data_IF_385297309079
#
_entry.id   IF_385297309079
#
_cell.length_a   1.000
_cell.length_b   1.000
_cell.length_c   1.000
_cell.angle_alpha   90.00
_cell.angle_beta   90.00
_cell.angle_gamma   90.00
#
_symmetry.space_group_name_H-M   'P 1'
#
loop_
_entity.id
_entity.type
_entity.pdbx_description
1 polymer ?
#
# COMPACT_ATOMS: atom_id res chain seq x y z
N UNK A 1 16.06 26.93 0.83
CA UNK A 1 15.00 25.96 1.86
C UNK A 1 13.66 26.19 0.89
N UNK A 2 12.86 24.30 0.93
CA UNK A 2 11.87 24.39 0.05
C UNK A 2 11.05 24.41 1.51
N UNK A 3 10.18 26.36 1.79
CA UNK A 3 9.00 26.39 2.53
C UNK A 3 7.91 25.11 2.51
N UNK A 4 8.22 24.61 3.62
CA UNK A 4 6.83 23.93 4.19
C UNK A 4 5.41 24.07 4.27
N UNK A 5 5.27 24.73 2.61
CA UNK A 5 4.16 25.21 2.27
C UNK A 5 2.47 24.42 3.03
N UNK A 6 2.86 23.07 3.59
CA UNK A 6 1.81 22.46 4.28
C UNK A 6 1.88 22.61 5.69
N UNK A 7 2.80 23.00 6.75
CA UNK A 7 3.02 23.53 7.76
C UNK A 7 2.73 25.15 7.73
N UNK A 8 2.84 25.53 6.77
CA UNK A 8 2.66 27.28 7.45
C UNK A 8 0.84 27.76 7.32
N UNK A 9 0.52 26.53 6.44
CA UNK A 9 -1.36 26.53 6.08
C UNK A 9 -1.60 25.92 7.19
N UNK A 10 -1.51 25.03 7.28
CA UNK A 10 -1.73 24.50 9.09
C UNK A 10 -1.65 25.49 10.19
N UNK A 11 -0.79 26.09 10.33
CA UNK A 11 -0.26 27.35 11.44
C UNK A 11 -1.53 28.27 10.99
N UNK A 12 -1.36 28.64 9.66
CA UNK A 12 -2.68 30.00 9.58
C UNK A 12 -3.84 29.58 9.98
N UNK A 13 -4.29 28.28 9.44
CA UNK A 13 -5.29 27.49 9.54
C UNK A 13 -5.81 27.34 11.30
N UNK A 14 -4.59 27.43 12.18
CA UNK A 14 -4.82 27.67 13.95
C UNK A 14 -5.16 26.20 14.10
N UNK A 15 -4.18 24.99 13.51
CA UNK A 15 -4.59 23.65 13.50
C UNK A 15 -3.34 23.05 14.17
N UNK A 16 -2.19 23.57 14.16
CA UNK A 16 -1.14 23.62 14.99
C UNK A 16 -0.38 25.13 15.17
N UNK A 17 0.19 24.88 16.05
CA UNK A 17 1.24 26.13 16.66
C UNK A 17 2.87 26.36 16.34
N UNK A 18 3.59 26.87 15.92
CA UNK A 18 4.76 27.49 15.37
C UNK A 18 5.63 26.50 16.53
N UNK A 19 5.72 26.15 17.46
CA UNK A 19 6.29 25.26 18.35
C UNK A 19 6.09 23.87 18.09
N UNK A 20 5.21 23.89 17.48
CA UNK A 20 4.33 22.39 17.15
C UNK A 20 5.11 21.71 15.98
N UNK A 21 4.77 22.94 14.88
CA UNK A 21 5.49 22.73 13.54
C UNK A 21 7.29 22.52 13.65
N UNK A 22 7.66 23.40 14.03
CA UNK A 22 9.00 23.24 14.58
C UNK A 22 9.79 21.87 15.38
N UNK A 23 8.95 21.37 15.88
CA UNK A 23 8.90 19.98 16.41
C UNK A 23 8.39 18.80 15.19
N UNK A 24 7.59 18.97 14.36
CA UNK A 24 7.51 18.06 13.51
C UNK A 24 8.28 17.89 12.56
N UNK A 25 8.95 19.13 12.29
CA UNK A 25 10.02 19.27 11.28
C UNK A 25 11.39 18.70 11.55
N UNK A 26 11.19 18.71 13.17
CA UNK A 26 12.61 18.06 13.72
C UNK A 26 12.88 16.31 13.49
N UNK A 27 11.18 16.07 13.65
CA UNK A 27 11.21 14.82 13.65
C UNK A 27 10.52 14.22 12.10
N UNK A 28 10.44 14.94 11.41
CA UNK A 28 10.69 14.61 9.93
C UNK A 28 12.08 14.29 9.90
N UNK A 29 12.86 15.31 9.85
CA UNK A 29 14.01 14.89 8.99
C UNK A 29 14.73 13.96 9.74
N UNK A 30 14.51 13.68 11.35
CA UNK A 30 15.29 12.16 12.01
C UNK A 30 14.46 11.18 11.19
N UNK A 31 13.25 11.13 10.98
CA UNK A 31 12.50 9.74 10.16
C UNK A 31 12.30 10.05 9.07
N UNK A 32 12.91 10.88 8.06
CA UNK A 32 13.02 11.10 6.63
C UNK A 32 11.52 10.77 5.61
N UNK A 33 10.60 11.14 6.81
CA UNK A 33 9.22 10.90 6.71
C UNK A 33 8.13 12.40 6.18
N UNK A 34 7.46 11.98 6.16
CA UNK A 34 6.33 13.55 5.71
C UNK A 34 6.07 14.12 6.95
N UNK A 35 5.49 15.79 6.70
CA UNK A 35 5.63 16.30 7.79
C UNK A 35 4.30 16.11 8.20
N UNK A 36 3.18 15.53 7.44
CA UNK A 36 1.85 15.30 8.01
C UNK A 36 1.48 14.16 9.07
N UNK A 37 2.25 12.82 8.73
CA UNK A 37 2.96 11.79 9.48
C UNK A 37 3.68 12.13 10.94
N UNK A 38 4.66 13.20 10.61
CA UNK A 38 5.36 13.76 11.82
C UNK A 38 4.54 14.11 12.74
N UNK A 39 3.58 14.90 12.03
CA UNK A 39 2.41 15.79 13.13
C UNK A 39 1.08 14.39 13.88
N UNK A 40 0.96 13.78 12.98
CA UNK A 40 0.17 12.40 13.85
C UNK A 40 0.86 11.74 14.91
N UNK A 41 2.23 11.88 14.27
CA UNK A 41 3.15 10.64 15.45
C UNK A 41 3.10 11.13 16.77
N UNK A 42 3.25 12.82 17.04
CA UNK A 42 3.40 13.55 17.93
C UNK A 42 2.59 13.84 18.52
N UNK A 43 0.93 13.13 18.05
CA UNK A 43 -0.18 13.63 18.85
C UNK A 43 -1.23 14.99 18.55
N UNK A 44 -0.18 16.25 17.67
CA UNK A 44 -0.20 17.42 17.27
C UNK A 44 -1.65 17.68 16.41
N UNK A 45 -1.83 16.57 15.63
CA UNK A 45 -2.60 16.79 14.65
C UNK A 45 -3.93 15.22 14.59
N UNK A 46 -4.73 15.08 14.41
CA UNK A 46 -5.48 13.94 14.06
C UNK A 46 -5.48 13.68 12.72
N UNK A 47 -5.34 12.16 12.36
CA UNK A 47 -5.18 11.92 11.05
C UNK A 47 -6.63 12.36 10.48
N UNK A 48 -7.85 12.33 10.51
CA UNK A 48 -8.88 12.70 9.91
C UNK A 48 -8.95 14.40 10.24
N UNK A 49 -8.33 15.06 10.65
CA UNK A 49 -8.26 16.80 10.97
C UNK A 49 -7.43 16.71 9.63
N UNK A 50 -6.72 16.02 9.19
CA UNK A 50 -5.10 16.36 8.37
C UNK A 50 -6.38 16.22 7.27
N UNK A 51 -6.07 15.12 7.26
CA UNK A 51 -6.85 14.57 5.69
C UNK A 51 -8.33 15.97 5.58
N UNK A 52 -9.13 16.08 6.09
CA UNK A 52 -10.53 16.83 5.78
C UNK A 52 -9.32 18.24 5.92
N UNK A 53 -8.35 18.58 6.29
CA UNK A 53 -8.17 19.67 6.28
C UNK A 53 -7.77 19.86 4.52
N UNK A 54 -6.74 19.06 3.97
CA UNK A 54 -6.16 18.51 2.43
C UNK A 54 -7.18 18.14 1.59
N UNK A 55 -8.33 17.92 2.01
CA UNK A 55 -9.30 17.65 1.22
C UNK A 55 -9.94 18.94 0.90
N UNK A 56 -10.12 19.93 1.90
CA UNK A 56 -10.88 21.44 1.69
C UNK A 56 -10.08 22.07 0.81
N UNK A 57 -8.35 21.69 0.92
CA UNK A 57 -7.28 23.09 0.75
C UNK A 57 -7.29 23.04 -0.97
N UNK A 58 -7.50 21.40 -1.00
CA UNK A 58 -7.29 21.09 -2.64
C UNK A 58 -8.25 21.11 -3.43
N UNK A 59 -9.67 20.94 -2.62
CA UNK A 59 -11.01 20.79 -3.38
C UNK A 59 -11.25 19.31 -3.70
N UNK A 60 -10.61 18.27 -3.10
CA UNK A 60 -10.74 17.08 -3.61
C UNK A 60 -11.64 16.20 -2.56
N UNK A 61 -12.19 14.82 -2.59
CA UNK A 61 -13.02 14.54 -1.12
C UNK A 61 -11.78 13.59 -0.57
N UNK A 62 -12.39 13.68 0.36
CA UNK A 62 -11.58 12.48 1.39
C UNK A 62 -12.36 11.24 1.99
N UNK A 63 -11.95 10.07 1.83
CA UNK A 63 -12.31 8.97 2.49
C UNK A 63 -11.81 8.09 3.24
N UNK A 64 -12.74 7.17 4.06
CA UNK A 64 -12.19 6.77 5.42
C UNK A 64 -11.91 4.80 4.32
N UNK A 65 -10.82 4.39 4.19
CA UNK A 65 -10.35 3.29 3.81
C UNK A 65 -11.09 2.33 5.12
N UNK A 66 -10.79 2.10 5.66
CA UNK A 66 -11.23 1.63 7.25
C UNK A 66 -12.98 0.62 7.02
N UNK A 67 -13.49 1.83 6.01
CA UNK A 67 -14.92 1.60 6.06
C UNK A 67 -15.20 0.93 4.58
N UNK A 68 -14.14 1.10 3.64
CA UNK A 68 -14.31 1.00 2.34
C UNK A 68 -14.03 -0.48 1.74
N UNK A 69 -14.53 -1.49 1.23
CA UNK A 69 -13.49 -2.64 0.67
C UNK A 69 -13.67 -2.16 -0.86
N UNK A 70 -12.09 -2.68 -1.14
CA UNK A 70 -11.52 -2.53 -2.66
C UNK A 70 -11.73 -3.56 -3.33
N UNK A 71 -12.09 -3.78 -4.51
CA UNK A 71 -12.58 -4.83 -5.57
C UNK A 71 -10.99 -4.99 -5.95
N UNK A 72 -10.44 -6.26 -5.96
CA UNK A 72 -9.41 -6.86 -6.00
C UNK A 72 -8.69 -7.01 -7.65
N UNK A 73 -9.49 -6.52 -8.61
CA UNK A 73 -9.31 -6.33 -10.01
C UNK A 73 -9.36 -4.96 -10.22
N UNK A 74 -9.46 -3.93 -9.41
CA UNK A 74 -9.21 -2.66 -8.90
C UNK A 74 -7.88 -2.40 -8.38
N UNK A 75 -7.67 -3.35 -7.26
CA UNK A 75 -6.20 -3.49 -7.15
C UNK A 75 -4.93 -3.53 -8.32
N UNK A 76 -5.17 -4.62 -8.33
CA UNK A 76 -4.29 -5.30 -9.89
C UNK A 76 -4.14 -4.03 -10.64
N UNK A 77 -4.71 -2.88 -10.61
CA UNK A 77 -4.53 -2.11 -11.94
C UNK A 77 -3.34 -1.58 -11.61
N UNK A 78 -2.89 -1.47 -10.71
CA UNK A 78 -1.88 -0.38 -10.47
C UNK A 78 -0.43 -1.43 -9.50
N UNK A 79 0.73 -1.55 -10.10
CA UNK A 79 1.71 -2.57 -9.21
C UNK A 79 2.18 -2.11 -7.47
N UNK A 80 2.22 -2.88 -7.22
CA UNK A 80 2.60 -2.92 -5.18
C UNK A 80 4.00 -1.62 -5.41
N UNK A 81 4.93 -1.90 -6.12
CA UNK A 81 6.24 -1.29 -5.96
C UNK A 81 5.47 0.31 -6.05
N UNK A 82 4.76 0.92 -6.95
CA UNK A 82 4.21 1.88 -6.98
C UNK A 82 3.21 2.82 -5.97
N UNK A 83 2.64 1.70 -5.78
CA UNK A 83 1.79 1.91 -4.67
C UNK A 83 2.62 2.25 -3.33
N UNK A 84 3.02 1.33 -2.97
CA UNK A 84 4.35 1.90 -1.65
C UNK A 84 5.77 2.79 -2.41
N UNK A 85 6.09 3.36 -3.45
CA UNK A 85 6.73 4.17 -3.49
C UNK A 85 5.92 5.73 -3.15
N UNK A 86 4.53 6.20 -3.53
CA UNK A 86 3.64 7.02 -3.96
C UNK A 86 3.26 7.02 -2.44
N UNK A 87 3.00 5.91 -2.03
CA UNK A 87 1.73 5.89 -0.52
C UNK A 87 0.13 6.34 -1.10
N UNK A 88 -0.11 5.56 -2.13
CA UNK A 88 -1.28 5.23 -2.71
C UNK A 88 -1.91 4.48 -2.68
N UNK A 89 -3.47 4.50 -2.71
CA UNK A 89 -3.96 2.74 -3.37
C UNK A 89 -4.87 3.34 -4.22
N UNK A 90 -5.63 2.50 -5.28
CA UNK A 90 -6.40 2.68 -6.24
C UNK A 90 -7.82 2.34 -5.38
N UNK A 91 -8.90 2.58 -5.59
CA UNK A 91 -10.04 2.38 -4.81
C UNK A 91 -11.31 1.78 -5.45
N UNK A 92 -11.06 2.68 -6.87
CA UNK A 92 -12.45 2.27 -7.36
C UNK A 92 -11.72 2.40 -8.67
N UNK A 93 -13.28 1.91 -10.10
CA UNK A 93 -12.97 2.42 -11.21
C UNK A 93 -14.27 2.74 -12.05
N UNK A 94 -14.59 3.84 -12.38
CA UNK A 94 -15.45 4.29 -13.14
C UNK A 94 -15.25 4.90 -14.41
N UNK A 95 -15.60 3.80 -15.29
CA UNK A 95 -15.46 3.21 -16.76
C UNK A 95 -13.74 3.35 -16.82
N UNK A 96 -13.77 4.70 -17.44
CA UNK A 96 -12.26 5.06 -18.19
C UNK A 96 -11.51 5.60 -16.98
N UNK A 97 -12.20 6.09 -16.24
CA UNK A 97 -11.39 6.81 -14.74
C UNK A 97 -11.27 5.93 -13.59
N UNK A 98 -10.03 5.89 -12.97
CA UNK A 98 -9.53 5.21 -11.44
C UNK A 98 -9.55 5.94 -10.77
N UNK A 99 -10.00 5.91 -9.57
CA UNK A 99 -10.20 6.66 -8.58
C UNK A 99 -9.22 6.09 -7.50
N UNK A 100 -8.24 7.21 -7.32
CA UNK A 100 -6.69 6.79 -6.26
C UNK A 100 -7.06 7.38 -4.61
N UNK A 101 -6.50 6.75 -3.90
CA UNK A 101 -6.77 7.61 -2.23
C UNK A 101 -4.74 7.48 -2.01
N UNK A 102 -5.18 9.36 -2.21
CA UNK A 102 -3.58 9.64 -1.51
C UNK A 102 -3.21 10.24 0.06
N UNK A 103 -2.38 9.89 0.72
CA UNK A 103 -1.90 11.05 1.38
C UNK A 103 -2.00 12.46 1.35
N UNK A 104 -1.45 12.75 -0.44
CA UNK A 104 -0.52 14.15 -0.39
C UNK A 104 -1.06 14.19 -1.88
N UNK A 105 -2.22 14.76 -1.89
CA UNK A 105 -3.06 15.40 -3.47
C UNK A 105 -2.37 16.26 -4.30
N UNK A 106 -0.79 16.87 -3.73
CA UNK A 106 -0.28 17.33 -4.34
C UNK A 106 1.04 17.08 -5.01
N UNK A 107 0.84 15.62 -4.90
CA UNK A 107 2.19 14.80 -5.74
C UNK A 107 1.54 14.57 -7.43
N UNK A 108 1.95 15.21 -8.14
CA UNK A 108 1.39 15.53 -9.53
C UNK A 108 2.25 14.68 -10.06
N UNK A 109 3.19 14.34 -9.60
CA UNK A 109 4.41 13.75 -10.30
C UNK A 109 3.90 12.03 -10.28
N UNK A 110 3.31 11.32 -8.84
CA UNK A 110 2.62 10.54 -8.88
C UNK A 110 1.32 10.43 -9.68
N UNK A 111 0.50 11.26 -9.72
CA UNK A 111 -0.45 11.14 -10.52
C UNK A 111 -0.07 10.66 -12.07
N UNK A 112 0.67 11.85 -12.41
CA UNK A 112 1.08 11.60 -14.03
C UNK A 112 1.68 10.54 -14.36
N UNK A 113 2.36 9.49 -13.32
CA UNK A 113 3.65 8.17 -14.07
C UNK A 113 2.32 7.53 -13.50
N UNK A 114 1.35 7.46 -12.97
CA UNK A 114 0.21 6.02 -12.83
C UNK A 114 -0.42 6.59 -13.78
N UNK A 115 -0.91 7.64 -14.64
CA UNK A 115 -1.74 7.84 -15.61
C UNK A 115 -0.89 7.56 -17.02
N UNK A 116 0.28 7.20 -16.80
CA UNK A 116 1.04 7.23 -17.98
C UNK A 116 1.05 5.60 -18.20
N UNK A 117 1.45 4.96 -17.17
CA UNK A 117 1.51 3.83 -16.41
C UNK A 117 0.07 3.02 -17.35
N UNK A 118 -0.96 3.17 -16.69
CA UNK A 118 -1.99 2.38 -16.70
C UNK A 118 -3.25 2.94 -17.95
N UNK A 119 -2.88 4.36 -18.39
CA UNK A 119 -3.78 4.55 -19.42
C UNK A 119 -5.04 5.19 -18.98
N UNK A 120 -5.44 5.24 -17.88
CA UNK A 120 -6.92 5.74 -17.48
C UNK A 120 -6.90 7.54 -16.94
N UNK A 121 -8.07 7.51 -16.73
CA UNK A 121 -7.84 9.13 -16.16
C UNK A 121 -7.90 8.77 -15.20
N UNK A 122 -7.94 10.22 -13.87
CA UNK A 122 -7.31 9.95 -12.63
C UNK A 122 -8.27 10.81 -12.00
N UNK A 123 -8.96 10.51 -10.63
CA UNK A 123 -9.73 11.30 -9.71
C UNK A 123 -8.78 11.07 -8.63
N UNK A 124 -8.54 11.87 -7.69
CA UNK A 124 -7.93 11.79 -6.48
C UNK A 124 -8.76 12.10 -5.42
N UNK A 125 -8.68 11.56 -4.57
CA UNK A 125 -9.45 11.31 -3.05
C UNK A 125 -8.55 11.25 -2.25
N UNK A 126 -8.67 12.29 -0.49
CA UNK A 126 -7.48 12.02 0.10
C UNK A 126 -8.02 11.17 1.56
N UNK A 127 -7.20 10.57 1.99
CA UNK A 127 -7.57 9.51 2.83
C UNK A 127 -5.63 9.37 4.01
N UNK A 128 -5.95 8.86 5.15
CA UNK A 128 -5.19 8.97 6.20
C UNK A 128 -3.92 8.06 5.96
N UNK A 129 -3.14 8.83 6.04
CA UNK A 129 -1.71 8.21 5.89
C UNK A 129 -1.28 6.80 6.01
N UNK A 130 -1.85 6.25 7.23
CA UNK A 130 -1.74 5.13 8.01
C UNK A 130 -2.65 4.29 7.76
N UNK A 131 -4.11 4.26 7.12
CA UNK A 131 -5.12 3.69 6.24
C UNK A 131 -5.05 3.35 4.85
N UNK A 132 -3.96 4.18 4.15
CA UNK A 132 -3.26 3.57 3.44
C UNK A 132 -2.33 2.62 3.50
N UNK A 133 -1.19 2.78 4.21
CA UNK A 133 -0.38 1.64 4.66
C UNK A 133 -1.44 0.56 5.12
N UNK A 134 -2.00 0.87 6.22
CA UNK A 134 -2.77 -0.46 6.68
C UNK A 134 -3.71 -1.23 5.12
N UNK A 135 -4.20 -0.73 4.38
CA UNK A 135 -4.81 -0.97 2.90
C UNK A 135 -3.61 -1.67 2.17
N UNK A 136 -2.58 -1.32 2.21
CA UNK A 136 -1.71 -1.74 1.07
C UNK A 136 -0.76 -3.00 2.23
N UNK A 137 -0.57 -3.00 2.99
CA UNK A 137 -0.50 -4.02 3.53
C UNK A 137 -2.00 -5.31 3.58
N UNK A 138 -2.93 -4.96 3.32
CA UNK A 138 -4.15 -5.90 3.32
C UNK A 138 -3.85 -6.46 2.14
N UNK A 139 -3.99 -5.51 1.24
CA UNK A 139 -4.38 -6.11 -0.11
C UNK A 139 -3.27 -6.26 -1.02
N UNK A 140 -1.90 -5.63 -0.41
CA UNK A 140 -0.87 -6.23 -1.86
C UNK A 140 0.36 -7.05 -1.53
N UNK A 141 -0.05 -7.14 -0.38
CA UNK A 141 1.15 -8.54 0.76
C UNK A 141 0.33 -9.85 0.72
N UNK A 142 -0.74 -9.74 0.42
CA UNK A 142 -1.88 -11.09 0.57
C UNK A 142 -1.61 -11.44 -1.13
N UNK A 143 -1.46 -10.39 -1.93
CA UNK A 143 -2.15 -10.89 -3.53
C UNK A 143 -0.12 -11.30 -3.64
N UNK A 144 0.59 -11.01 -3.38
CA UNK A 144 1.91 -11.15 -4.03
C UNK A 144 2.42 -12.58 -3.49
N UNK A 145 1.69 -12.94 -2.47
CA UNK A 145 2.43 -14.25 -2.35
C UNK A 145 1.58 -15.35 -2.90
N UNK A 146 0.17 -14.83 -3.12
CA UNK A 146 -0.35 -15.80 -3.81
C UNK A 146 -0.04 -15.55 -5.62
N UNK A 147 -0.15 -15.01 -5.98
CA UNK A 147 0.74 -15.49 -7.32
C UNK A 147 2.28 -15.05 -7.73
N UNK A 148 3.46 -15.42 -6.63
CA UNK A 148 4.43 -15.72 -6.58
C UNK A 148 4.19 -17.25 -6.92
N UNK A 149 3.12 -18.15 -5.75
CA UNK A 149 3.04 -19.65 -5.74
C UNK A 149 2.56 -20.10 -6.75
N UNK A 150 1.59 -19.36 -7.46
CA UNK A 150 0.79 -19.74 -8.69
C UNK A 150 1.87 -19.31 -9.68
N UNK A 151 2.59 -18.67 -10.05
CA UNK A 151 3.59 -18.47 -11.23
C UNK A 151 4.83 -19.55 -10.90
N UNK A 152 4.92 -19.59 -9.78
CA UNK A 152 5.94 -20.93 -9.41
C UNK A 152 4.99 -22.82 -9.90
N UNK A 153 3.82 -22.48 -10.03
CA UNK A 153 2.94 -23.14 -10.09
C UNK A 153 3.01 -23.82 -11.69
N UNK A 154 3.35 -22.57 -12.86
CA UNK A 154 2.69 -22.74 -13.96
C UNK A 154 3.72 -22.89 -14.98
N UNK A 155 5.01 -22.58 -14.53
CA UNK A 155 6.37 -23.02 -14.72
C UNK A 155 7.05 -24.57 -14.00
N UNK A 156 6.31 -25.32 -13.97
CA UNK A 156 6.40 -26.48 -13.13
C UNK A 156 6.03 -27.30 -14.46
N UNK A 157 6.88 -27.47 -15.59
CA UNK A 157 6.58 -29.10 -16.53
C UNK A 157 6.54 -29.98 -15.21
N UNK A 158 5.33 -30.77 -15.55
CA UNK A 158 5.23 -31.63 -14.54
C UNK A 158 6.05 -32.91 -16.05
N UNK A 159 7.94 -33.24 -15.87
CA UNK A 159 8.17 -34.48 -16.10
C UNK A 159 7.62 -35.40 -15.21
N UNK A 160 6.83 -36.37 -15.86
CA UNK A 160 6.51 -37.59 -15.14
C UNK A 160 7.96 -38.51 -15.22
N UNK A 161 8.35 -38.02 -13.89
CA UNK A 161 9.60 -38.94 -13.54
C UNK A 161 8.94 -40.76 -13.53
N UNK A 162 9.56 -41.08 -14.62
CA UNK A 162 9.30 -42.71 -14.55
C UNK A 162 9.75 -43.90 -13.94
N UNK A 163 8.71 -44.58 -12.85
CA UNK A 163 9.07 -45.52 -12.31
C UNK A 163 10.16 -46.40 -12.30
N UNK A 164 11.48 -45.82 -11.85
CA UNK A 164 12.61 -46.81 -11.94
C UNK A 164 14.13 -46.25 -11.40
N UNK A 165 14.34 -44.96 -11.07
CA UNK A 165 15.49 -44.85 -10.50
C UNK A 165 15.30 -44.52 -8.90
N UNK A 166 16.00 -45.18 -8.31
CA UNK A 166 16.55 -44.56 -6.83
C UNK A 166 16.69 -43.37 -6.52
N UNK A 167 16.05 -42.79 -5.66
CA UNK A 167 16.27 -41.63 -5.63
C UNK A 167 16.90 -41.53 -4.07
N UNK A 168 17.86 -41.07 -3.72
CA UNK A 168 18.62 -40.69 -2.68
C UNK A 168 18.02 -39.76 -1.43
N UNK A 169 17.18 -40.72 -0.32
CA UNK A 169 16.69 -40.32 0.54
C UNK A 169 16.67 -38.41 0.80
N UNK A 170 18.36 -38.11 0.83
CA UNK A 170 18.99 -37.25 1.47
C UNK A 170 18.64 -35.78 0.58
N UNK A 171 18.55 -36.21 -0.74
CA UNK A 171 18.13 -34.99 -1.89
C UNK A 171 16.67 -34.79 -2.13
N UNK A 172 15.48 -35.80 -1.53
CA UNK A 172 14.13 -35.51 -1.67
C UNK A 172 13.93 -34.88 -0.30
N UNK A 173 15.11 -34.93 0.94
CA UNK A 173 14.52 -33.80 1.66
C UNK A 173 14.70 -32.54 1.54
N UNK A 174 15.35 -32.01 0.99
CA UNK A 174 16.43 -30.43 0.14
C UNK A 174 15.47 -30.56 -0.30
N UNK A 175 14.76 -31.62 -1.66
CA UNK A 175 14.12 -31.00 -2.85
C UNK A 175 12.31 -30.52 -2.12
N UNK A 176 12.15 -31.43 -0.98
CA UNK A 176 10.91 -31.26 -0.39
C UNK A 176 10.27 -29.76 0.39
N UNK A 177 11.53 -29.11 0.84
CA UNK A 177 11.54 -28.01 1.57
C UNK A 177 10.83 -26.71 0.61
N UNK A 178 11.77 -26.89 -0.39
CA UNK A 178 11.42 -25.56 -1.38
C UNK A 178 10.30 -26.43 -2.70
N UNK A 179 9.49 -27.64 -2.66
CA UNK A 179 8.72 -27.87 -3.31
C UNK A 179 7.22 -26.66 -3.48
N UNK A 180 6.55 -26.26 -4.47
CA UNK A 180 6.05 -25.19 -4.57
C UNK A 180 4.52 -25.59 -4.05
N UNK A 181 4.25 -26.97 -3.64
CA UNK A 181 3.36 -27.34 -3.14
C UNK A 181 3.32 -27.18 -1.17
N UNK A 182 4.55 -27.53 -1.30
CA UNK A 182 4.83 -27.12 0.63
C UNK A 182 4.91 -25.78 0.62
N UNK A 183 5.11 -25.14 -0.06
CA UNK A 183 5.07 -23.45 0.10
C UNK A 183 3.73 -23.14 0.21
N UNK A 184 2.85 -23.33 -0.62
CA UNK A 184 1.29 -23.85 -0.70
C UNK A 184 0.51 -23.94 0.11
N UNK A 185 0.94 -25.09 0.99
CA UNK A 185 0.19 -25.78 1.94
C UNK A 185 1.12 -24.99 3.18
N UNK A 186 1.80 -24.55 3.21
CA UNK A 186 2.35 -23.56 4.35
C UNK A 186 1.68 -22.25 4.03
N UNK A 187 1.57 -21.26 3.12
CA UNK A 187 0.75 -20.25 2.95
C UNK A 187 -0.71 -20.28 3.53
N UNK A 188 -1.52 -21.51 3.13
CA UNK A 188 -2.83 -21.61 3.53
C UNK A 188 -2.82 -21.90 4.77
N UNK A 189 -1.91 -22.35 5.69
CA UNK A 189 -1.74 -22.83 6.76
C UNK A 189 -2.06 -21.23 7.88
N UNK A 190 -0.57 -20.70 7.06
CA UNK A 190 -0.38 -19.53 7.83
C UNK A 190 -1.75 -18.35 7.83
N UNK A 191 -2.48 -18.65 6.36
CA UNK A 191 -3.46 -18.11 6.17
C UNK A 191 -4.78 -18.16 7.27
N UNK A 192 -5.19 -19.00 7.24
CA UNK A 192 -5.66 -19.89 7.90
C UNK A 192 -5.32 -19.85 9.92
N UNK A 193 -4.15 -19.68 10.16
CA UNK A 193 -3.82 -19.52 11.48
C UNK A 193 -4.16 -17.57 11.76
N UNK A 194 -3.41 -16.96 10.73
CA UNK A 194 -4.07 -15.53 10.71
C UNK A 194 -5.59 -14.88 10.31
N UNK A 195 -6.46 -15.79 10.02
CA UNK A 195 -8.01 -15.53 9.80
C UNK A 195 -8.36 -16.21 11.40
N UNK A 196 -8.13 -16.96 11.90
CA UNK A 196 -8.30 -17.59 13.40
C UNK A 196 -9.13 -18.53 13.09
N UNK A 197 -9.15 -18.92 11.83
CA UNK A 197 -10.24 -20.15 11.55
C UNK A 197 -9.79 -21.28 12.29
N UNK A 198 -10.62 -22.10 13.35
CA UNK A 198 -10.41 -23.12 14.33
C UNK A 198 -11.12 -23.64 12.82
#
# INVERSE_FOLDING_TARGET
MAINRLGELLVRNKLIDEKQLAKALEEQKASGGRLGASLTKLGFLKEEDLAAFLSRQYGVPSINLNEFEIDENVIKLIPAEVVQKYQLIPVNRAGSTLIVAMADPSNIFAIDDIKFMTGYNFEVVVAAEQSIKTAIDKYYDQSASFDDVMGDLDDIDLEVVDEGEEVDASELEKASEDAPVVKLVNLILTDAIKKQAS
#
